data_IF_998402381911
#
_entry.id   IF_998402381911
#
_cell.length_a   1.000
_cell.length_b   1.000
_cell.length_c   1.000
_cell.angle_alpha   90.00
_cell.angle_beta   90.00
_cell.angle_gamma   90.00
#
_symmetry.space_group_name_H-M   'P 1'
#
loop_
_entity.id
_entity.type
_entity.pdbx_description
1 polymer ?
#
# COMPACT_ATOMS: atom_id res chain seq x y z
N UNK A 1 -24.07 -9.22 -11.91
CA UNK A 1 -23.48 -10.80 -12.27
C UNK A 1 -23.80 -10.85 -10.61
N UNK A 2 -24.76 -11.90 -9.58
CA UNK A 2 -24.93 -11.85 -8.26
C UNK A 2 -23.33 -13.21 -8.17
N UNK A 3 -22.87 -12.68 -7.14
CA UNK A 3 -21.46 -13.63 -6.88
C UNK A 3 -22.18 -15.12 -6.67
N UNK A 4 -21.93 -16.34 -6.45
CA UNK A 4 -22.49 -17.53 -5.54
C UNK A 4 -23.09 -17.53 -4.26
N UNK A 5 -24.35 -18.28 -3.84
CA UNK A 5 -24.08 -17.48 -2.23
C UNK A 5 -22.67 -18.47 -1.64
N UNK A 6 -22.50 -19.36 -2.30
CA UNK A 6 -21.08 -20.40 -1.28
C UNK A 6 -19.86 -19.07 -1.07
N UNK A 7 -19.76 -18.11 -2.34
CA UNK A 7 -18.97 -17.52 -2.80
C UNK A 7 -19.41 -16.39 -1.70
N UNK A 8 -20.39 -15.72 -1.45
CA UNK A 8 -20.75 -14.68 -0.63
C UNK A 8 -20.87 -15.10 1.22
N UNK A 9 -21.25 -16.26 1.21
CA UNK A 9 -20.76 -16.88 2.63
C UNK A 9 -19.15 -16.82 3.10
N UNK A 10 -18.36 -17.36 2.21
CA UNK A 10 -17.14 -17.31 2.14
C UNK A 10 -16.49 -15.97 2.41
N UNK A 11 -17.25 -15.10 2.07
CA UNK A 11 -16.96 -13.49 1.91
C UNK A 11 -17.18 -13.62 3.08
N UNK A 12 -18.00 -13.40 3.36
CA UNK A 12 -18.63 -12.85 4.47
C UNK A 12 -18.00 -13.52 6.54
N UNK A 13 -17.81 -15.11 6.18
CA UNK A 13 -16.36 -15.47 7.21
C UNK A 13 -15.53 -15.09 7.36
N UNK A 14 -14.79 -14.36 5.92
CA UNK A 14 -13.95 -13.80 6.10
C UNK A 14 -13.92 -12.45 6.75
N UNK A 15 -15.26 -11.64 6.56
CA UNK A 15 -15.78 -9.99 6.78
C UNK A 15 -15.57 -10.35 8.56
N UNK A 16 -16.11 -11.25 9.12
CA UNK A 16 -16.33 -11.45 10.61
C UNK A 16 -15.44 -11.86 11.23
N UNK A 17 -13.97 -12.80 10.51
CA UNK A 17 -12.76 -12.82 10.95
C UNK A 17 -12.04 -11.61 11.40
N UNK A 18 -12.25 -10.86 10.33
CA UNK A 18 -11.22 -9.74 10.26
C UNK A 18 -11.77 -8.33 10.91
N UNK A 19 -13.41 -8.35 11.42
CA UNK A 19 -13.77 -7.59 12.53
C UNK A 19 -13.99 -8.11 13.26
N UNK A 20 -13.26 -8.59 13.82
CA UNK A 20 -12.82 -9.33 15.42
C UNK A 20 -11.37 -8.52 15.31
N UNK A 21 -10.44 -8.64 14.56
CA UNK A 21 -9.35 -7.78 14.74
C UNK A 21 -9.40 -6.35 14.94
N UNK A 22 -10.59 -5.77 14.37
CA UNK A 22 -11.10 -4.65 14.14
C UNK A 22 -11.67 -4.06 15.44
N UNK A 23 -12.11 -4.91 16.37
CA UNK A 23 -12.60 -4.34 17.74
C UNK A 23 -13.91 -4.94 17.83
N UNK A 24 -14.73 -5.28 16.85
CA UNK A 24 -16.42 -5.53 16.92
C UNK A 24 -16.76 -6.61 17.27
N UNK A 25 -17.77 -7.19 18.13
CA UNK A 25 -18.31 -8.09 18.52
C UNK A 25 -18.80 -9.13 17.83
N UNK A 26 -18.29 -9.32 17.35
CA UNK A 26 -18.53 -10.73 16.59
C UNK A 26 -18.95 -12.17 16.68
N UNK A 27 -18.43 -12.72 17.80
CA UNK A 27 -19.38 -13.18 18.56
C UNK A 27 -20.18 -14.43 18.32
N UNK A 28 -21.21 -13.77 18.49
CA UNK A 28 -22.78 -14.05 17.84
C UNK A 28 -23.07 -14.14 16.57
N UNK A 29 -22.34 -13.12 15.73
CA UNK A 29 -22.36 -13.19 14.41
C UNK A 29 -21.56 -14.35 13.28
N UNK A 30 -20.37 -14.95 14.01
CA UNK A 30 -19.51 -15.80 13.76
C UNK A 30 -20.16 -17.01 14.15
N UNK A 31 -20.89 -17.37 15.07
CA UNK A 31 -22.13 -18.62 15.73
C UNK A 31 -23.16 -18.52 14.38
N UNK A 32 -23.94 -17.53 13.92
CA UNK A 32 -24.85 -17.68 13.33
C UNK A 32 -24.74 -17.60 11.67
N UNK A 33 -23.51 -17.39 11.47
CA UNK A 33 -23.62 -17.23 10.09
C UNK A 33 -23.49 -18.80 9.18
N UNK A 34 -22.70 -19.67 9.85
CA UNK A 34 -23.00 -20.80 9.44
C UNK A 34 -24.63 -21.64 9.19
N UNK A 35 -24.98 -20.82 10.36
CA UNK A 35 -26.94 -21.49 10.89
C UNK A 35 -28.00 -20.80 9.24
N UNK A 36 -27.56 -19.86 8.87
CA UNK A 36 -28.06 -18.88 8.08
C UNK A 36 -28.53 -19.87 6.92
N UNK A 37 -30.29 -19.74 6.24
CA UNK A 37 -30.38 -20.42 5.12
C UNK A 37 -29.58 -19.74 3.71
N UNK A 38 -29.90 -20.62 3.13
CA UNK A 38 -29.35 -20.83 1.71
C UNK A 38 -29.96 -19.85 0.69
N UNK A 39 -29.96 -18.72 1.23
CA UNK A 39 -31.20 -17.30 0.47
C UNK A 39 -29.91 -16.11 0.22
N UNK A 40 -30.14 -15.86 -0.84
CA UNK A 40 -29.29 -14.35 -1.16
C UNK A 40 -30.16 -13.38 -0.09
N UNK A 41 -31.32 -12.92 -0.11
CA UNK A 41 -31.99 -12.40 0.61
C UNK A 41 -31.00 -12.67 2.56
N UNK A 42 -31.27 -13.83 3.28
CA UNK A 42 -30.96 -14.13 4.08
C UNK A 42 -29.25 -13.57 4.22
N UNK A 43 -28.35 -13.95 3.01
CA UNK A 43 -26.83 -13.42 3.32
C UNK A 43 -26.72 -12.08 3.05
N UNK A 44 -27.77 -11.18 2.24
CA UNK A 44 -27.18 -9.94 2.14
C UNK A 44 -28.15 -9.24 3.27
N UNK A 45 -29.02 -9.69 3.90
CA UNK A 45 -29.57 -9.21 5.40
C UNK A 45 -28.17 -9.11 6.39
N UNK A 46 -28.07 -10.32 6.26
CA UNK A 46 -26.58 -10.46 7.37
C UNK A 46 -25.58 -9.76 7.03
N UNK A 47 -24.98 -9.22 5.65
CA UNK A 47 -24.04 -8.29 5.47
C UNK A 47 -24.18 -7.05 6.03
N UNK A 48 -25.66 -6.64 5.81
CA UNK A 48 -26.18 -5.35 6.58
C UNK A 48 -26.03 -5.27 7.72
N UNK A 49 -26.34 -6.25 8.60
CA UNK A 49 -26.40 -6.81 10.09
C UNK A 49 -24.99 -6.57 10.65
N UNK A 50 -24.20 -7.35 9.64
CA UNK A 50 -23.02 -7.25 10.44
C UNK A 50 -21.97 -5.75 10.42
N UNK A 51 -22.47 -5.08 9.25
CA UNK A 51 -21.48 -3.83 9.26
C UNK A 51 -22.57 -2.98 10.44
N UNK A 52 -23.32 -3.67 11.01
CA UNK A 52 -23.90 -2.39 12.30
C UNK A 52 -22.95 -2.72 13.57
N UNK A 53 -22.27 -4.14 14.09
CA UNK A 53 -21.51 -4.54 15.26
C UNK A 53 -20.97 -3.72 15.90
N UNK A 54 -21.60 -3.93 16.54
CA UNK A 54 -20.93 -3.08 18.34
C UNK A 54 -19.98 -3.29 18.25
N UNK A 55 -19.04 -1.86 18.62
CA UNK A 55 -17.31 -2.49 19.22
C UNK A 55 -17.74 -2.90 20.12
N UNK A 56 -16.47 -3.83 20.87
CA UNK A 56 -16.29 -4.74 21.80
C UNK A 56 -16.26 -3.35 23.27
N UNK A 57 -16.33 -3.80 24.27
CA UNK A 57 -16.35 -2.81 25.41
C UNK A 57 -14.84 -2.60 25.73
N UNK A 58 -14.24 -3.29 25.81
CA UNK A 58 -12.80 -3.28 26.12
C UNK A 58 -12.13 -2.33 24.74
N UNK A 59 -12.65 -2.15 23.47
CA UNK A 59 -12.16 -1.48 22.84
C UNK A 59 -11.47 0.20 22.84
N UNK A 60 -10.63 0.25 22.89
CA UNK A 60 -9.84 1.62 23.52
C UNK A 60 -9.29 2.90 22.59
N UNK A 61 -9.97 2.31 21.28
CA UNK A 61 -9.03 3.21 19.82
C UNK A 61 -10.17 3.91 19.57
N UNK A 62 -9.26 5.11 19.14
CA UNK A 62 -10.25 5.91 18.24
C UNK A 62 -10.15 6.36 16.47
N UNK A 63 -10.69 5.48 16.13
CA UNK A 63 -10.64 5.57 14.23
C UNK A 63 -11.68 6.13 13.60
N UNK A 64 -11.79 7.77 13.34
CA UNK A 64 -12.61 8.49 12.72
C UNK A 64 -12.27 8.11 10.95
N UNK A 65 -13.73 8.26 10.28
CA UNK A 65 -13.98 8.49 9.23
C UNK A 65 -14.25 9.54 8.26
N UNK A 66 -14.69 10.46 9.18
CA UNK A 66 -15.16 11.76 8.50
C UNK A 66 -13.51 12.51 8.54
N UNK A 67 -13.76 13.22 7.63
CA UNK A 67 -11.99 14.52 7.85
C UNK A 67 -12.14 15.18 8.77
N UNK A 68 -12.85 15.75 8.79
CA UNK A 68 -12.68 16.70 10.09
C UNK A 68 -12.28 15.70 11.54
N UNK A 69 -12.99 15.22 11.66
CA UNK A 69 -12.74 13.95 13.03
C UNK A 69 -11.02 13.65 13.18
N UNK A 70 -10.92 12.89 11.49
CA UNK A 70 -9.02 12.50 11.39
C UNK A 70 -8.63 13.92 11.74
N UNK A 71 -9.10 15.06 11.54
CA UNK A 71 -8.20 16.01 11.46
C UNK A 71 -7.54 16.79 13.24
N UNK A 72 -9.21 16.29 13.40
CA UNK A 72 -9.64 16.60 15.41
C UNK A 72 -8.62 15.23 16.28
N UNK A 73 -8.14 14.59 14.95
CA UNK A 73 -7.39 13.02 16.00
C UNK A 73 -5.83 13.41 15.49
N UNK A 74 -5.56 13.92 14.74
CA UNK A 74 -3.76 13.98 14.97
C UNK A 74 -3.02 15.48 15.22
N UNK A 75 -2.12 14.99 15.91
CA UNK A 75 -1.05 15.68 16.57
C UNK A 75 -1.52 17.26 16.28
N UNK A 76 -2.11 18.09 17.35
CA UNK A 76 -2.03 19.25 17.23
C UNK A 76 -1.01 20.28 16.48
N UNK A 77 0.04 20.24 16.63
CA UNK A 77 1.18 20.86 16.44
C UNK A 77 1.96 20.31 15.32
N UNK A 78 1.55 19.83 14.37
CA UNK A 78 1.98 18.87 13.51
C UNK A 78 2.23 19.51 12.51
N UNK A 79 3.91 19.34 11.89
CA UNK A 79 4.27 20.55 10.90
C UNK A 79 3.48 20.67 9.77
N UNK A 80 2.82 21.43 9.08
CA UNK A 80 2.12 21.53 7.85
C UNK A 80 2.81 21.69 6.50
N UNK A 81 4.04 22.40 7.16
CA UNK A 81 5.14 22.66 6.00
C UNK A 81 6.25 22.39 6.56
N UNK A 82 7.12 21.40 6.19
CA UNK A 82 8.63 21.41 7.10
C UNK A 82 9.91 22.15 6.20
N UNK A 83 10.52 22.03 6.07
CA UNK A 83 12.42 23.01 4.86
C UNK A 83 11.74 22.71 4.08
N UNK A 84 12.34 23.19 2.90
CA UNK A 84 11.92 23.68 1.51
C UNK A 84 12.89 22.31 0.76
N UNK A 85 11.58 21.88 -0.47
CA UNK A 85 12.28 20.80 -0.82
C UNK A 85 14.05 20.99 -1.27
N UNK A 86 14.40 20.32 -2.06
CA UNK A 86 15.97 20.16 -2.51
C UNK A 86 15.60 20.96 -3.71
N UNK A 87 16.85 21.66 -4.35
CA UNK A 87 16.67 22.00 -5.71
C UNK A 87 16.44 20.52 -6.46
N UNK A 88 17.03 19.23 -6.27
CA UNK A 88 17.19 18.33 -7.05
C UNK A 88 16.12 17.08 -6.69
N UNK A 89 15.06 17.80 -6.05
CA UNK A 89 13.77 17.16 -5.93
C UNK A 89 12.96 16.18 -7.09
N UNK A 90 12.60 16.61 -8.23
CA UNK A 90 12.35 15.93 -9.26
C UNK A 90 13.08 15.24 -9.65
N UNK A 91 14.44 14.78 -9.64
CA UNK A 91 15.55 13.90 -9.87
C UNK A 91 15.03 12.92 -8.45
N UNK A 92 14.56 13.27 -7.31
CA UNK A 92 14.56 12.55 -6.46
C UNK A 92 13.37 11.52 -6.28
N UNK A 93 12.46 12.25 -6.75
CA UNK A 93 10.97 11.98 -7.69
C UNK A 93 11.16 10.60 -8.88
N UNK A 94 11.78 11.16 -9.44
CA UNK A 94 12.15 9.87 -10.64
C UNK A 94 12.69 8.96 -10.34
N UNK A 95 14.16 9.62 -9.43
CA UNK A 95 14.51 7.71 -8.33
C UNK A 95 13.71 7.10 -7.77
N UNK A 96 12.83 7.62 -6.99
CA UNK A 96 11.73 7.02 -6.26
C UNK A 96 10.81 5.74 -7.00
N UNK A 97 10.62 6.86 -8.12
CA UNK A 97 9.84 5.75 -9.07
C UNK A 97 9.96 4.87 -9.44
N UNK A 98 11.40 5.22 -10.31
CA UNK A 98 12.11 3.66 -10.60
C UNK A 98 12.94 2.77 -9.15
N UNK A 99 13.18 2.93 -8.16
CA UNK A 99 13.00 2.74 -7.05
C UNK A 99 11.91 1.58 -6.75
N UNK A 100 10.91 2.27 -6.84
CA UNK A 100 9.64 1.36 -6.51
C UNK A 100 9.12 0.19 -7.22
N UNK A 101 9.44 0.53 -8.82
CA UNK A 101 9.50 -0.86 -9.76
C UNK A 101 10.63 -1.81 -9.64
N UNK A 102 11.59 -1.19 -9.29
CA UNK A 102 13.08 -2.41 -9.12
C UNK A 102 12.68 -3.19 -8.01
N UNK A 103 11.82 -2.46 -6.72
CA UNK A 103 11.63 -2.96 -5.23
C UNK A 103 10.38 -3.94 -6.02
N UNK A 104 9.18 -3.85 -6.14
CA UNK A 104 8.22 -4.62 -6.55
C UNK A 104 8.56 -5.93 -7.59
N UNK A 105 9.34 -5.60 -8.92
CA UNK A 105 10.19 -6.43 -9.33
C UNK A 105 11.15 -7.37 -8.83
N UNK A 106 12.05 -7.23 -7.60
CA UNK A 106 12.31 -8.01 -7.10
C UNK A 106 11.13 -9.20 -5.70
N UNK A 107 10.80 -8.01 -5.39
CA UNK A 107 9.64 -8.59 -4.31
C UNK A 107 8.93 -9.91 -4.79
N UNK A 108 8.18 -9.62 -6.28
CA UNK A 108 7.07 -10.31 -6.90
C UNK A 108 7.12 -11.86 -7.30
N UNK A 109 8.61 -12.84 -7.65
CA UNK A 109 8.64 -13.67 -6.94
C UNK A 109 8.52 -14.29 -6.06
N UNK A 110 8.41 -13.51 -4.92
CA UNK A 110 8.62 -14.11 -3.42
C UNK A 110 7.72 -13.82 -2.58
N UNK A 111 6.24 -12.51 -3.42
CA UNK A 111 4.42 -12.81 -2.73
C UNK A 111 4.17 -14.13 -2.82
N UNK A 112 4.61 -14.95 -1.76
CA UNK A 112 4.09 -15.98 -1.76
C UNK A 112 4.22 -16.54 -0.09
N UNK A 113 3.62 -15.53 0.99
CA UNK A 113 3.53 -15.27 2.17
C UNK A 113 4.60 -16.07 3.24
N UNK A 114 5.72 -15.76 2.41
CA UNK A 114 6.88 -16.34 3.18
C UNK A 114 7.17 -15.23 4.09
N UNK A 115 8.35 -16.03 5.48
CA UNK A 115 8.92 -14.82 6.25
C UNK A 115 10.44 -15.26 5.96
N UNK A 116 11.54 -13.98 7.12
CA UNK A 116 12.90 -13.82 6.84
C UNK A 116 13.36 -15.42 6.88
N UNK A 117 13.00 -16.46 7.76
CA UNK A 117 13.33 -17.63 8.61
C UNK A 117 13.61 -18.62 6.60
N UNK A 118 12.44 -18.61 6.37
CA UNK A 118 12.07 -19.43 5.35
C UNK A 118 13.10 -18.72 4.23
N UNK A 119 12.81 -17.73 3.71
CA UNK A 119 14.00 -17.10 3.30
C UNK A 119 15.26 -16.66 2.98
N UNK A 120 15.52 -17.03 4.59
CA UNK A 120 17.10 -17.37 4.86
C UNK A 120 17.54 -18.36 4.43
N UNK A 121 17.07 -19.60 4.80
CA UNK A 121 16.88 -21.29 4.76
C UNK A 121 17.47 -21.74 3.19
N UNK A 122 16.23 -21.13 2.42
CA UNK A 122 16.36 -21.50 0.70
C UNK A 122 17.12 -20.65 -0.17
N UNK A 123 17.74 -18.81 0.35
CA UNK A 123 18.91 -18.24 -0.28
C UNK A 123 20.16 -18.89 0.54
N UNK A 124 19.87 -19.33 1.35
CA UNK A 124 21.96 -19.69 1.80
C UNK A 124 22.05 -21.16 1.46
N UNK A 125 20.78 -22.00 1.05
CA UNK A 125 20.70 -23.11 0.13
C UNK A 125 21.49 -23.13 -1.22
N UNK A 126 21.14 -21.99 -1.41
CA UNK A 126 21.90 -21.66 -3.61
C UNK A 126 22.76 -20.34 -3.39
N UNK A 127 23.29 -20.03 -2.07
CA UNK A 127 23.95 -19.36 -2.12
C UNK A 127 23.40 -17.91 -2.07
N UNK A 128 22.49 -17.78 -2.54
CA UNK A 128 22.06 -15.99 -2.55
C UNK A 128 21.52 -15.76 -0.82
N UNK A 129 22.02 -15.53 0.15
CA UNK A 129 21.83 -15.01 1.10
C UNK A 129 23.31 -14.35 1.39
N UNK A 130 22.87 -12.90 2.05
CA UNK A 130 21.89 -12.00 1.86
C UNK A 130 21.86 -11.70 1.02
N UNK A 131 20.59 -11.17 0.03
CA UNK A 131 20.02 -11.19 -0.92
C UNK A 131 20.60 -9.54 -1.89
N UNK A 132 21.59 -10.14 -2.86
CA UNK A 132 22.31 -8.73 -3.87
C UNK A 132 21.54 -8.60 -4.86
N UNK A 133 20.61 -9.59 -5.60
CA UNK A 133 20.45 -9.34 -6.61
C UNK A 133 19.61 -9.90 -7.13
N UNK A 134 18.87 -10.30 -8.15
CA UNK A 134 17.79 -10.94 -8.86
C UNK A 134 17.50 -12.24 -7.95
N UNK A 135 16.41 -12.42 -7.37
CA UNK A 135 15.93 -13.96 -7.09
C UNK A 135 16.00 -15.06 -8.04
N UNK A 136 16.76 -15.67 -7.69
CA UNK A 136 17.19 -17.07 -9.10
C UNK A 136 16.23 -18.20 -8.50
N UNK A 137 15.83 -18.85 -10.31
CA UNK A 137 15.36 -20.69 -9.85
C UNK A 137 15.53 -21.01 -8.78
N UNK A 138 16.92 -21.48 -8.50
CA UNK A 138 17.35 -22.20 -7.53
C UNK A 138 17.02 -21.60 -6.19
N UNK A 139 16.48 -20.59 -6.25
CA UNK A 139 16.49 -20.11 -4.65
C UNK A 139 14.74 -20.14 -4.39
N UNK A 140 13.67 -20.24 -5.46
CA UNK A 140 12.71 -20.33 -5.73
C UNK A 140 12.41 -22.40 -5.46
N UNK A 141 13.18 -23.15 -6.16
CA UNK A 141 13.34 -24.64 -5.83
C UNK A 141 13.78 -24.39 -4.12
N UNK A 142 14.67 -23.71 -3.98
CA UNK A 142 14.98 -24.52 -2.32
C UNK A 142 13.75 -24.13 -1.37
N UNK A 143 12.78 -23.03 -1.95
CA UNK A 143 11.51 -22.79 -1.23
C UNK A 143 10.44 -23.09 -1.67
N UNK A 144 10.37 -24.04 -2.76
CA UNK A 144 9.29 -25.02 -2.83
C UNK A 144 8.54 -24.62 -3.34
N UNK A 145 8.22 -23.24 -3.27
CA UNK A 145 6.84 -22.67 -3.87
C UNK A 145 7.76 -21.48 -5.07
N UNK A 146 6.30 -21.17 -5.88
CA UNK A 146 6.55 -20.40 -6.70
C UNK A 146 5.39 -19.20 -7.25
N UNK A 147 5.71 -17.90 -7.31
CA UNK A 147 4.56 -17.38 -7.54
C UNK A 147 4.32 -17.29 -9.24
N UNK A 148 3.39 -17.14 -9.59
CA UNK A 148 2.96 -17.41 -11.37
C UNK A 148 3.85 -16.49 -12.29
N UNK A 149 4.23 -15.58 -11.93
CA UNK A 149 4.95 -14.59 -12.78
C UNK A 149 6.63 -15.04 -12.46
N UNK A 150 6.91 -16.07 -11.27
CA UNK A 150 8.33 -16.56 -11.93
C UNK A 150 9.21 -16.43 -13.39
N UNK A 151 8.58 -16.96 -14.44
CA UNK A 151 9.30 -17.11 -15.50
C UNK A 151 9.82 -15.55 -15.74
N UNK A 152 9.08 -14.56 -16.02
CA UNK A 152 9.44 -13.04 -15.91
C UNK A 152 10.43 -12.18 -14.81
N UNK A 153 10.14 -12.90 -13.88
CA UNK A 153 10.80 -11.89 -12.65
C UNK A 153 11.58 -12.49 -12.22
N UNK A 154 12.63 -13.86 -12.36
CA UNK A 154 13.35 -13.84 -11.92
C UNK A 154 14.82 -13.94 -12.85
N UNK A 155 16.17 -14.01 -11.84
CA UNK A 155 17.46 -14.05 -12.42
C UNK A 155 17.38 -14.27 -14.14
N UNK A 156 18.05 -13.83 -14.90
CA UNK A 156 18.43 -14.17 -16.27
C UNK A 156 17.00 -14.14 -16.97
N UNK A 157 16.04 -13.57 -16.38
CA UNK A 157 14.92 -13.93 -17.08
C UNK A 157 14.18 -12.54 -17.03
N UNK A 158 14.63 -11.66 -16.32
CA UNK A 158 14.10 -10.12 -16.10
C UNK A 158 14.67 -9.44 -17.89
N UNK A 159 13.23 -9.03 -18.51
CA UNK A 159 13.54 -7.93 -19.73
C UNK A 159 13.06 -6.56 -19.83
N UNK A 160 11.81 -7.10 -18.91
CA UNK A 160 11.26 -5.67 -18.64
C UNK A 160 10.16 -5.64 -17.03
N UNK A 161 10.13 -4.31 -16.84
CA UNK A 161 9.15 -4.54 -15.60
C UNK A 161 7.54 -5.01 -16.39
N UNK A 162 7.39 -6.50 -15.30
CA UNK A 162 6.29 -6.55 -15.65
C UNK A 162 4.94 -6.48 -15.40
N UNK A 163 3.65 -5.96 -15.63
CA UNK A 163 2.40 -5.59 -14.80
C UNK A 163 2.07 -5.90 -13.18
N UNK A 164 2.13 -4.98 -12.76
CA UNK A 164 1.43 -5.02 -11.33
C UNK A 164 0.35 -3.78 -11.10
N UNK A 165 -0.57 -4.14 -9.88
CA UNK A 165 -1.17 -3.62 -9.05
C UNK A 165 -0.37 -2.16 -8.18
N UNK A 166 0.88 -2.74 -7.53
CA UNK A 166 1.72 -1.66 -6.79
C UNK A 166 1.91 -0.74 -7.94
N UNK A 167 2.40 -1.03 -9.20
CA UNK A 167 3.19 -0.25 -10.16
C UNK A 167 1.44 1.10 -11.25
N UNK A 168 0.80 0.22 -11.12
CA UNK A 168 -0.64 0.48 -11.69
C UNK A 168 -1.04 1.52 -10.66
N UNK A 169 -1.61 1.25 -9.03
CA UNK A 169 -2.37 2.32 -8.60
C UNK A 169 -1.10 3.36 -8.09
N UNK A 170 -0.01 3.12 -8.31
CA UNK A 170 0.61 4.62 -8.60
C UNK A 170 0.39 5.45 -9.71
N UNK A 171 0.35 4.37 -10.81
CA UNK A 171 0.43 5.91 -11.91
C UNK A 171 -1.25 6.30 -12.46
N UNK A 172 -2.02 5.23 -11.62
CA UNK A 172 -3.68 6.26 -11.07
C UNK A 172 -3.55 7.30 -10.67
N UNK A 173 -2.77 7.60 -9.27
CA UNK A 173 -2.52 8.42 -8.89
C UNK A 173 -1.98 9.59 -9.19
N UNK A 174 -1.30 9.47 -9.91
CA UNK A 174 -0.52 10.18 -10.54
C UNK A 174 -1.46 10.79 -11.68
N UNK A 175 -2.24 10.50 -12.13
CA UNK A 175 -3.52 10.67 -13.38
C UNK A 175 -5.02 11.12 -12.52
N UNK A 176 -4.60 10.74 -11.43
CA UNK A 176 -6.06 11.96 -10.51
C UNK A 176 -4.77 13.09 -10.46
N UNK A 177 -4.01 13.09 -9.49
CA UNK A 177 -3.31 14.69 -9.85
C UNK A 177 -3.29 15.49 -11.11
N UNK A 178 -3.12 14.99 -12.35
CA UNK A 178 -3.09 15.13 -13.60
C UNK A 178 -4.33 15.92 -14.02
N UNK A 179 -5.04 15.47 -13.17
CA UNK A 179 -7.05 15.64 -13.81
C UNK A 179 -7.37 16.47 -13.10
N UNK A 180 -6.95 16.63 -11.70
CA UNK A 180 -7.60 17.09 -10.77
C UNK A 180 -7.04 17.94 -9.79
N UNK A 181 -5.37 18.05 -9.99
CA UNK A 181 -4.80 18.24 -8.85
C UNK A 181 -5.01 18.25 -7.48
N UNK A 182 -5.18 20.12 -6.73
CA UNK A 182 -5.52 19.84 -5.72
C UNK A 182 -7.02 19.94 -4.77
N UNK A 183 -7.89 20.30 -5.87
CA UNK A 183 -9.23 19.46 -6.04
C UNK A 183 -9.68 17.80 -6.06
N UNK A 184 -8.88 17.31 -6.23
CA UNK A 184 -9.12 15.74 -5.91
C UNK A 184 -10.12 15.29 -5.61
N UNK A 185 -11.41 14.56 -5.55
CA UNK A 185 -12.52 13.49 -4.54
C UNK A 185 -12.45 12.53 -4.93
N UNK A 186 -13.05 11.82 -3.66
CA UNK A 186 -13.53 10.45 -3.77
C UNK A 186 -14.10 10.14 -5.40
N UNK A 187 -15.25 10.96 -5.60
CA UNK A 187 -15.81 10.95 -7.31
C UNK A 187 -14.68 11.08 -8.29
N UNK A 188 -13.75 11.70 -7.99
CA UNK A 188 -12.60 12.19 -8.96
C UNK A 188 -11.55 10.57 -8.90
N UNK A 189 -11.39 10.54 -7.23
CA UNK A 189 -10.74 8.66 -7.93
C UNK A 189 -11.26 7.81 -8.63
N UNK A 190 -12.85 8.12 -8.42
CA UNK A 190 -13.47 6.54 -8.93
C UNK A 190 -13.87 7.14 -10.46
N UNK A 191 -13.77 8.08 -11.08
CA UNK A 191 -13.86 8.18 -12.42
C UNK A 191 -12.31 7.89 -13.08
N UNK A 192 -11.09 8.05 -12.86
CA UNK A 192 -10.19 7.49 -13.19
C UNK A 192 -9.90 5.87 -12.75
N UNK A 193 -10.55 5.23 -11.83
CA UNK A 193 -10.70 4.27 -12.07
C UNK A 193 -11.11 3.59 -12.59
N UNK A 194 -12.47 3.62 -12.76
CA UNK A 194 -13.35 3.65 -13.75
C UNK A 194 -12.60 3.55 -15.17
N UNK A 195 -12.21 4.27 -15.71
CA UNK A 195 -11.89 4.99 -17.14
C UNK A 195 -10.11 3.81 -16.95
N UNK A 196 -9.66 3.95 -16.48
CA UNK A 196 -8.09 3.13 -16.37
C UNK A 196 -7.35 1.69 -15.92
N UNK A 197 -8.51 1.33 -14.50
CA UNK A 197 -8.12 0.28 -14.04
C UNK A 197 -8.90 -0.57 -14.47
N UNK A 198 -7.94 -1.98 -14.97
CA UNK A 198 -8.15 -3.25 -15.59
C UNK A 198 -8.63 -4.14 -14.17
N UNK A 199 -9.83 -4.81 -14.10
CA UNK A 199 -10.23 -5.78 -12.65
C UNK A 199 -9.42 -6.63 -12.59
N UNK A 200 -8.30 -6.95 -13.76
CA UNK A 200 -7.61 -8.15 -13.23
C UNK A 200 -6.58 -8.06 -12.41
N UNK A 201 -6.03 -6.37 -12.07
CA UNK A 201 -4.87 -6.30 -11.56
C UNK A 201 -5.59 -5.35 -10.57
N UNK A 202 -6.45 -6.20 -9.57
CA UNK A 202 -7.28 -5.80 -8.69
C UNK A 202 -7.48 -6.95 -7.78
N UNK A 203 -7.52 -6.50 -6.16
CA UNK A 203 -7.00 -7.75 -5.34
C UNK A 203 -7.86 -6.68 -3.76
N UNK A 204 -8.58 -7.50 -3.23
CA UNK A 204 -8.75 -7.47 -1.82
C UNK A 204 -10.13 -6.39 -1.93
N UNK A 205 -9.91 -4.85 -1.18
CA UNK A 205 -11.09 -4.25 -1.33
C UNK A 205 -10.78 -3.27 -2.90
N UNK A 206 -10.02 -3.38 -3.25
CA UNK A 206 -10.11 -2.35 -4.51
C UNK A 206 -10.84 -3.25 -5.72
N UNK A 207 -10.47 -4.92 -5.34
CA UNK A 207 -11.26 -5.90 -6.41
C UNK A 207 -13.41 -5.84 -6.36
N UNK A 208 -13.54 -5.32 -4.86
CA UNK A 208 -15.16 -5.36 -4.14
C UNK A 208 -15.51 -4.23 -4.90
N UNK A 209 -14.70 -3.32 -4.56
CA UNK A 209 -15.35 -1.75 -5.04
C UNK A 209 -15.56 -1.74 -6.70
N UNK A 210 -14.32 -2.43 -7.43
CA UNK A 210 -14.46 -2.11 -8.92
C UNK A 210 -16.01 -3.02 -9.62
N UNK A 211 -15.92 -4.55 -8.76
CA UNK A 211 -17.04 -5.23 -9.01
C UNK A 211 -18.48 -4.65 -8.87
N UNK A 212 -18.34 -3.62 -7.89
CA UNK A 212 -19.80 -2.97 -7.71
C UNK A 212 -20.00 -2.18 -8.99
N UNK A 213 -18.85 -1.21 -9.18
CA UNK A 213 -18.79 0.17 -10.15
C UNK A 213 -19.23 -1.02 -11.51
N UNK A 214 -19.06 -1.98 -11.49
CA UNK A 214 -18.96 -2.82 -12.48
C UNK A 214 -20.66 -2.84 -12.85
N UNK A 215 -21.37 -3.36 -11.80
CA UNK A 215 -22.84 -3.89 -11.95
C UNK A 215 -23.58 -2.45 -12.01
N UNK A 216 -23.42 -0.74 -11.17
CA UNK A 216 -23.84 0.20 -11.43
C UNK A 216 -23.68 0.32 -13.08
N UNK A 217 -23.06 0.37 -13.93
CA UNK A 217 -22.73 0.59 -15.25
C UNK A 217 -23.76 -0.18 -15.94
N UNK A 218 -24.67 -0.58 -15.58
CA UNK A 218 -25.76 -1.14 -16.58
C UNK A 218 -26.89 -0.78 -17.31
N UNK A 219 -26.76 0.83 -16.89
CA UNK A 219 -27.51 1.43 -17.45
C UNK A 219 -26.76 2.56 -18.72
N UNK A 220 -27.39 3.18 -19.47
CA UNK A 220 -26.54 3.68 -20.50
C UNK A 220 -26.39 5.35 -20.12
N UNK A 221 -26.60 5.66 -18.97
CA UNK A 221 -26.17 6.84 -18.31
C UNK A 221 -24.79 6.93 -17.55
N UNK A 222 -24.53 7.81 -17.49
CA UNK A 222 -23.06 8.02 -16.50
C UNK A 222 -24.37 7.94 -15.01
N UNK A 223 -23.19 7.17 -14.48
CA UNK A 223 -23.20 7.22 -13.04
C UNK A 223 -23.23 8.61 -11.90
N UNK A 224 -24.05 8.96 -11.55
CA UNK A 224 -24.12 10.50 -10.75
C UNK A 224 -22.65 9.93 -9.66
N UNK A 225 -22.12 11.27 -9.28
CA UNK A 225 -21.43 11.26 -8.04
C UNK A 225 -21.73 10.30 -6.78
N UNK A 226 -21.80 9.74 -6.12
CA UNK A 226 -22.42 8.83 -4.79
C UNK A 226 -21.60 10.10 -3.47
N UNK A 227 -22.81 9.91 -2.54
CA UNK A 227 -22.45 10.23 -1.49
C UNK A 227 -21.34 10.01 -0.98
N UNK A 228 -20.93 10.72 0.27
CA UNK A 228 -19.98 9.68 1.60
C UNK A 228 -20.51 8.94 1.74
N UNK A 229 -21.64 8.88 2.22
CA UNK A 229 -22.25 7.54 3.14
C UNK A 229 -22.50 6.41 1.81
N UNK A 230 -22.98 6.94 0.68
CA UNK A 230 -22.67 5.46 -0.40
C UNK A 230 -21.37 5.25 -0.60
N UNK A 231 -20.28 5.94 -0.38
CA UNK A 231 -18.91 5.33 -0.56
C UNK A 231 -18.67 4.45 0.87
N UNK A 232 -19.11 4.72 1.82
CA UNK A 232 -18.95 4.35 3.03
C UNK A 232 -19.44 2.51 3.17
N UNK A 233 -20.80 2.50 2.47
CA UNK A 233 -21.41 0.94 2.28
C UNK A 233 -20.89 0.64 1.35
N UNK A 234 -20.40 0.97 0.21
CA UNK A 234 -19.66 0.26 -0.61
C UNK A 234 -18.26 -0.41 -0.23
N UNK A 235 -17.45 0.34 0.91
CA UNK A 235 -15.97 0.01 1.37
C UNK A 235 -16.19 -1.02 2.68
N UNK A 236 -17.74 -0.58 2.90
CA UNK A 236 -18.08 -1.60 4.68
C UNK A 236 -18.59 -3.04 4.50
N UNK A 237 -19.26 -2.97 3.32
CA UNK A 237 -20.60 -3.94 2.92
C UNK A 237 -19.49 -5.64 2.19
N UNK A 238 -19.67 -6.36 2.77
CA UNK A 238 -18.78 -7.48 2.20
C UNK A 238 -17.15 -7.17 1.59
N UNK A 239 -16.58 -6.44 2.37
CA UNK A 239 -15.12 -6.13 1.64
C UNK A 239 -14.38 -6.26 3.13
N UNK A 240 -14.13 -7.75 3.28
CA UNK A 240 -13.10 -8.43 4.45
C UNK A 240 -11.78 -7.52 4.75
N UNK A 241 -10.93 -6.96 3.79
CA UNK A 241 -9.87 -6.60 3.33
C UNK A 241 -10.17 -5.19 3.55
N UNK A 242 -11.09 -4.41 4.47
CA UNK A 242 -10.95 -2.59 3.89
C UNK A 242 -9.74 -2.42 4.90
N UNK A 243 -9.20 -3.05 5.85
CA UNK A 243 -8.13 -2.43 6.08
C UNK A 243 -6.32 -2.94 5.93
N UNK A 244 -6.74 -3.60 4.72
CA UNK A 244 -5.75 -4.36 4.13
C UNK A 244 -4.70 -2.75 3.42
N UNK A 245 -3.41 -3.20 3.00
CA UNK A 245 -2.12 -2.49 2.67
C UNK A 245 -2.51 -1.57 1.13
N UNK A 246 -3.66 -2.18 0.42
CA UNK A 246 -3.72 -1.90 -0.58
C UNK A 246 -4.08 -0.43 -1.44
N UNK A 247 -4.16 0.38 -0.09
CA UNK A 247 -4.38 2.17 -0.24
C UNK A 247 -3.13 3.03 0.02
N UNK A 248 -2.25 1.69 0.65
CA UNK A 248 -0.78 2.42 1.33
C UNK A 248 -0.17 1.98 -0.40
N UNK A 249 0.22 1.45 -0.74
CA UNK A 249 0.88 1.08 -1.69
C UNK A 249 0.80 1.89 -2.90
N UNK A 250 -0.69 2.46 -2.86
CA UNK A 250 -0.87 3.68 -4.02
C UNK A 250 -0.54 5.41 -3.66
N UNK A 251 -0.19 5.33 -2.42
CA UNK A 251 0.18 6.54 -1.75
C UNK A 251 0.91 7.44 -2.54
N UNK A 252 2.17 6.94 -3.43
CA UNK A 252 3.22 7.30 -3.44
C UNK A 252 3.04 8.70 -4.06
N UNK A 253 2.42 8.80 -5.61
CA UNK A 253 2.12 9.81 -5.90
C UNK A 253 1.74 11.47 -5.75
N UNK A 254 0.90 10.85 -4.56
CA UNK A 254 0.65 12.18 -3.36
C UNK A 254 1.84 12.85 -2.63
N UNK A 255 2.66 11.79 -1.83
CA UNK A 255 3.91 12.24 -1.22
C UNK A 255 4.70 12.56 -2.72
N UNK A 256 4.95 12.34 -3.92
CA UNK A 256 6.09 12.81 -4.60
C UNK A 256 5.54 14.19 -5.31
N UNK A 257 4.11 14.64 -5.18
CA UNK A 257 3.54 15.85 -5.95
C UNK A 257 3.84 16.97 -4.61
N UNK A 258 4.40 16.40 -3.26
CA UNK A 258 4.24 17.59 -2.19
C UNK A 258 5.05 17.68 -1.68
N UNK A 259 6.58 17.33 -2.15
CA UNK A 259 7.56 17.42 -0.92
C UNK A 259 7.61 18.60 -0.11
N UNK A 260 8.04 18.61 1.21
CA UNK A 260 7.72 19.50 2.17
C UNK A 260 6.65 19.79 2.45
N UNK A 261 5.29 19.36 2.07
CA UNK A 261 4.31 19.49 2.38
C UNK A 261 3.32 18.38 3.00
N UNK A 262 3.65 17.47 4.01
CA UNK A 262 3.16 16.34 4.26
C UNK A 262 1.42 16.22 4.57
N UNK A 263 0.77 17.71 4.53
CA UNK A 263 -0.84 18.34 4.78
C UNK A 263 -1.43 17.83 4.10
N UNK A 264 -0.82 18.17 2.85
CA UNK A 264 -1.78 18.26 1.70
C UNK A 264 -1.52 16.81 0.89
N UNK A 265 -0.15 16.13 0.86
CA UNK A 265 0.36 14.61 0.89
C UNK A 265 -0.67 13.45 1.43
N UNK A 266 -0.84 13.99 2.96
CA UNK A 266 -1.71 13.27 3.87
C UNK A 266 -3.23 13.43 3.22
N UNK A 267 -3.76 15.16 2.90
CA UNK A 267 -4.93 15.08 2.68
C UNK A 267 -5.73 14.48 1.62
N UNK A 268 -4.65 14.27 0.40
CA UNK A 268 -4.64 13.60 -1.11
C UNK A 268 -5.01 11.97 -0.66
N UNK A 269 -3.68 11.37 0.28
CA UNK A 269 -3.82 10.18 0.03
C UNK A 269 -5.25 9.71 0.55
N UNK A 270 -5.67 10.23 1.71
CA UNK A 270 -7.24 10.30 2.60
C UNK A 270 -8.19 9.87 1.31
N UNK A 271 -8.26 11.47 0.62
CA UNK A 271 -9.27 10.89 -0.40
C UNK A 271 -9.58 9.93 -1.44
N UNK A 272 -8.04 9.79 -1.63
CA UNK A 272 -7.97 8.14 -2.39
C UNK A 272 -8.39 7.52 -1.66
N UNK A 273 -7.52 7.12 -0.95
CA UNK A 273 -7.52 5.54 0.04
C UNK A 273 -8.93 5.54 0.23
N UNK A 274 -10.12 6.56 1.21
CA UNK A 274 -11.44 6.48 1.28
C UNK A 274 -12.26 6.03 0.63
N UNK A 275 -11.70 5.78 -1.02
CA UNK A 275 -12.75 5.24 -1.78
C UNK A 275 -12.92 3.95 -1.80
N UNK A 276 -11.45 2.92 -1.11
CA UNK A 276 -11.89 1.50 -1.51
C UNK A 276 -11.60 0.78 0.44
N UNK A 277 -10.87 1.79 0.94
CA UNK A 277 -10.60 1.27 2.55
C UNK A 277 -11.17 2.09 3.76
N UNK A 278 -11.01 1.94 4.75
CA UNK A 278 -11.42 2.38 5.92
C UNK A 278 -10.07 2.27 6.89
N UNK A 279 -10.06 3.59 8.01
CA UNK A 279 -9.33 2.84 9.04
C UNK A 279 -7.71 2.63 8.84
N UNK A 280 -6.97 1.82 9.58
CA UNK A 280 -5.73 1.02 9.25
C UNK A 280 -5.49 1.38 7.85
N UNK A 281 -5.84 0.87 7.12
CA UNK A 281 -5.81 1.07 5.27
C UNK A 281 -5.51 2.67 4.94
N UNK A 282 -6.69 3.80 5.35
CA UNK A 282 -6.67 4.85 4.78
C UNK A 282 -5.54 5.73 6.24
N UNK A 283 -5.28 5.50 7.22
CA UNK A 283 -4.50 6.12 7.94
C UNK A 283 -3.04 5.33 7.34
N UNK A 284 -2.62 4.33 7.22
CA UNK A 284 -1.10 3.48 6.08
C UNK A 284 -1.05 4.60 5.36
N UNK A 285 -1.57 4.76 4.08
CA UNK A 285 -1.76 5.51 3.12
C UNK A 285 -1.36 7.25 2.88
N UNK A 286 -2.12 7.86 4.17
CA UNK A 286 -1.77 8.99 5.35
C UNK A 286 -0.52 9.21 5.73
N UNK A 287 0.08 8.26 6.02
CA UNK A 287 1.17 7.61 6.60
C UNK A 287 2.33 8.03 5.42
N UNK A 288 2.05 7.01 4.55
CA UNK A 288 3.05 6.60 3.22
C UNK A 288 3.29 8.16 2.77
N UNK A 289 2.24 8.82 2.91
CA UNK A 289 2.16 9.57 1.42
C UNK A 289 2.84 11.07 2.31
N UNK A 290 2.72 11.17 3.60
CA UNK A 290 3.33 11.85 4.51
C UNK A 290 4.62 12.16 4.80
N UNK A 291 5.19 10.52 4.85
CA UNK A 291 6.54 9.83 4.94
C UNK A 291 7.42 10.48 4.16
N UNK A 292 6.77 10.44 2.33
CA UNK A 292 7.66 10.57 0.85
C UNK A 292 7.28 12.13 1.07
N UNK A 293 6.51 12.51 1.61
CA UNK A 293 6.62 14.05 1.44
C UNK A 293 7.93 14.98 1.98
N UNK A 294 8.28 13.93 3.39
CA UNK A 294 9.06 14.85 4.63
C UNK A 294 10.43 14.27 4.05
N UNK A 295 10.58 13.21 3.46
CA UNK A 295 11.81 12.04 3.07
C UNK A 295 13.13 12.97 2.83
N UNK A 296 12.62 13.87 1.85
CA UNK A 296 14.05 14.58 0.77
C UNK A 296 14.34 15.49 1.34
N UNK A 297 13.30 16.12 2.88
CA UNK A 297 13.63 17.50 3.49
C UNK A 297 14.90 16.85 4.85
N UNK A 298 15.16 15.84 4.73
CA UNK A 298 15.44 15.60 6.14
C UNK A 298 16.76 14.33 6.06
N UNK A 299 17.87 14.69 6.66
CA UNK A 299 19.04 13.38 6.99
C UNK A 299 18.62 12.31 7.29
N UNK A 300 17.77 12.05 8.62
CA UNK A 300 17.33 10.74 8.99
C UNK A 300 16.60 10.17 8.56
N UNK A 301 15.87 9.15 8.29
CA UNK A 301 14.32 8.38 7.64
C UNK A 301 13.45 8.50 8.81
N UNK A 302 14.01 8.20 10.34
CA UNK A 302 13.27 8.44 11.34
C UNK A 302 12.54 9.55 11.87
N UNK A 303 13.44 11.01 11.32
CA UNK A 303 12.32 11.99 11.75
C UNK A 303 11.50 12.11 10.11
N UNK A 304 11.54 11.48 9.03
CA UNK A 304 10.16 11.53 8.44
C UNK A 304 9.39 10.49 8.77
N UNK A 305 9.10 9.57 9.13
CA UNK A 305 8.56 9.19 9.80
C UNK A 305 7.94 9.01 10.94
N UNK A 306 8.66 9.64 12.07
CA UNK A 306 8.10 10.52 13.21
C UNK A 306 7.02 12.05 12.44
N UNK A 307 7.60 12.60 11.82
CA UNK A 307 6.79 13.85 11.15
C UNK A 307 5.34 13.52 10.51
N UNK A 308 5.73 12.26 9.51
CA UNK A 308 4.33 11.30 9.15
C UNK A 308 3.20 10.62 10.33
N UNK A 309 3.67 10.59 11.54
CA UNK A 309 3.15 10.01 12.47
C UNK A 309 2.12 11.29 12.97
N UNK A 310 2.32 12.56 13.10
CA UNK A 310 1.79 13.58 13.05
C UNK A 310 0.32 13.60 12.49
N UNK A 311 0.45 13.14 10.93
CA UNK A 311 -0.87 13.14 9.92
C UNK A 311 -1.66 11.90 10.18
N UNK A 312 -1.66 11.17 11.39
CA UNK A 312 -2.45 9.70 11.59
C UNK A 312 -3.38 10.16 12.61
N UNK A 313 -4.71 9.67 13.14
CA UNK A 313 -4.92 9.53 14.11
C UNK A 313 -3.95 9.40 15.44
N UNK A 314 -3.65 10.09 16.64
CA UNK A 314 -2.76 9.82 17.24
C UNK A 314 -3.72 8.54 18.41
N UNK A 315 -4.81 8.31 18.39
CA UNK A 315 -5.62 7.30 19.30
C UNK A 315 -5.96 6.01 18.22
N UNK A 316 -5.51 6.07 17.28
CA UNK A 316 -5.58 4.76 16.53
C UNK A 316 -4.42 3.84 16.53
N UNK A 317 -4.96 2.52 16.34
CA UNK A 317 -4.53 1.27 16.90
C UNK A 317 -2.95 1.44 15.82
N UNK A 318 -3.37 1.87 14.49
CA UNK A 318 -1.94 2.41 13.51
C UNK A 318 -1.17 3.27 13.81
N UNK A 319 -1.63 4.12 14.59
CA UNK A 319 -0.54 5.41 15.52
C UNK A 319 0.55 4.39 16.71
N UNK A 320 -0.26 3.44 17.34
CA UNK A 320 0.48 3.03 18.56
C UNK A 320 1.36 1.68 18.24
N UNK A 321 0.98 1.14 16.88
CA UNK A 321 1.83 -0.28 16.67
C UNK A 321 2.84 0.46 15.48
N UNK A 322 2.99 1.51 15.07
CA UNK A 322 3.75 1.69 14.27
C UNK A 322 4.74 2.54 15.02
N UNK A 323 4.18 3.38 15.92
CA UNK A 323 5.15 3.86 16.90
C UNK A 323 6.07 2.74 17.95
N UNK A 324 5.12 1.96 18.25
CA UNK A 324 5.61 0.33 19.19
C UNK A 324 6.88 0.01 17.86
N UNK A 325 7.01 0.18 16.73
CA UNK A 325 7.83 -0.48 15.14
C UNK A 325 9.26 0.48 15.54
N UNK A 326 8.99 1.97 15.60
CA UNK A 326 9.77 2.56 15.63
C UNK A 326 10.47 2.43 16.81
N UNK A 327 10.06 2.03 17.91
CA UNK A 327 10.62 2.00 19.20
C UNK A 327 11.74 1.04 19.15
N UNK A 328 11.31 -0.83 18.71
CA UNK A 328 11.88 -1.35 18.44
C UNK A 328 13.26 -1.84 17.43
N UNK A 329 13.00 -1.09 16.34
CA UNK A 329 13.64 -0.27 15.30
C UNK A 329 15.04 0.57 16.10
N UNK A 330 14.83 1.37 17.05
CA UNK A 330 15.71 2.32 17.36
C UNK A 330 16.53 1.62 18.40
N UNK A 331 15.91 0.63 19.31
CA UNK A 331 16.83 -0.23 20.31
C UNK A 331 17.11 -1.38 19.98
N UNK A 332 16.75 -2.15 18.71
CA UNK A 332 17.54 -3.61 18.45
C UNK A 332 19.00 -3.20 18.12
N UNK A 333 19.91 -4.53 18.33
CA UNK A 333 21.06 -4.41 18.10
C UNK A 333 21.30 -4.14 16.59
N UNK A 334 20.60 -4.54 15.44
CA UNK A 334 20.65 -4.41 14.56
C UNK A 334 19.34 -4.67 13.02
N UNK A 335 19.72 -5.22 11.96
CA UNK A 335 18.74 -5.00 11.20
C UNK A 335 17.74 -6.48 11.40
N UNK A 336 18.42 -8.03 11.93
CA UNK A 336 17.85 -8.82 11.86
C UNK A 336 16.73 -9.02 13.32
N UNK A 337 17.54 -8.78 14.12
CA UNK A 337 17.04 -8.20 15.94
C UNK A 337 15.67 -7.37 15.59
N UNK A 338 15.70 -6.51 15.04
CA UNK A 338 14.50 -5.55 14.40
C UNK A 338 12.88 -6.44 14.08
N UNK A 339 13.99 -6.78 12.80
CA UNK A 339 13.22 -8.08 12.18
C UNK A 339 12.06 -8.96 13.19
N UNK A 340 13.10 -9.74 14.25
CA UNK A 340 12.60 -10.90 14.95
C UNK A 340 11.63 -10.43 16.05
N UNK A 341 11.93 -8.97 16.60
CA UNK A 341 10.84 -8.63 17.32
C UNK A 341 10.00 -8.01 16.91
N UNK A 342 9.66 -8.06 15.90
CA UNK A 342 8.82 -6.11 15.04
C UNK A 342 7.72 -8.12 15.06
N UNK A 343 8.44 -9.40 13.91
CA UNK A 343 7.45 -10.61 13.28
C UNK A 343 6.77 -11.76 14.89
N UNK A 344 7.35 -11.42 16.04
CA UNK A 344 7.24 -12.13 17.12
C UNK A 344 6.05 -11.40 17.97
N UNK A 345 6.24 -10.10 17.51
CA UNK A 345 4.74 -9.08 18.24
C UNK A 345 3.94 -8.73 17.09
N UNK A 346 3.82 -8.93 15.93
CA UNK A 346 2.56 -8.47 15.10
C UNK A 346 2.25 -9.94 13.93
N UNK A 347 3.01 -11.08 13.74
CA UNK A 347 2.60 -11.59 13.00
C UNK A 347 1.41 -12.46 12.62
N UNK A 348 0.80 -12.37 14.17
CA UNK A 348 -0.47 -12.80 14.01
C UNK A 348 -1.16 -11.69 13.21
N UNK A 349 -1.27 -10.71 12.89
CA UNK A 349 -1.88 -9.98 12.06
C UNK A 349 -1.05 -10.37 10.60
N UNK A 350 -1.61 -11.33 9.28
CA UNK A 350 -1.21 -12.19 8.29
C UNK A 350 -0.62 -10.91 7.42
N UNK A 351 0.34 -10.88 6.39
CA UNK A 351 0.62 -10.06 5.66
C UNK A 351 -0.67 -9.39 4.79
N UNK A 352 -0.54 -8.34 3.75
CA UNK A 352 -1.16 -7.11 3.20
C UNK A 352 -2.14 -6.27 4.97
N UNK A 353 -2.36 -6.66 6.19
CA UNK A 353 -2.43 -5.98 7.10
C UNK A 353 -1.88 -4.89 7.78
N UNK A 354 -0.68 -4.44 7.08
CA UNK A 354 -0.11 -2.97 6.89
C UNK A 354 1.28 -3.28 8.48
N UNK A 355 0.53 -3.33 9.38
CA UNK A 355 1.45 -3.84 11.08
C UNK A 355 2.60 -4.01 11.09
N UNK A 356 2.62 -5.36 10.88
CA UNK A 356 4.06 -5.45 10.06
C UNK A 356 5.07 -5.10 9.23
N UNK A 357 4.07 -5.05 8.13
CA UNK A 357 4.65 -4.58 6.93
C UNK A 357 5.30 -2.88 6.91
N UNK A 358 4.18 -2.22 7.86
CA UNK A 358 5.10 -0.95 8.30
C UNK A 358 5.98 -0.91 9.12
N UNK A 359 6.22 -1.62 10.05
CA UNK A 359 7.82 -1.99 10.94
C UNK A 359 8.81 -2.55 9.87
N UNK A 360 8.40 -3.54 9.08
CA UNK A 360 9.49 -3.41 8.29
C UNK A 360 10.03 -2.92 7.19
N UNK A 361 9.10 -1.58 6.76
CA UNK A 361 9.52 -0.72 6.29
C UNK A 361 10.31 0.57 7.19
N UNK A 362 9.95 0.74 8.22
CA UNK A 362 10.70 1.49 8.69
C UNK A 362 12.31 0.53 9.11
N UNK A 363 12.33 -0.59 9.37
CA UNK A 363 13.58 -1.51 9.72
C UNK A 363 14.59 -0.98 8.41
N UNK A 364 14.05 -1.26 7.38
CA UNK A 364 14.73 -1.11 5.78
C UNK A 364 15.04 0.36 5.99
N UNK A 365 14.25 1.51 6.11
CA UNK A 365 14.77 2.64 6.52
C UNK A 365 15.86 2.89 7.02
N UNK A 366 15.76 2.84 8.22
CA UNK A 366 17.03 2.77 8.63
C UNK A 366 18.40 2.43 8.88
N UNK A 367 18.36 1.11 7.99
CA UNK A 367 19.65 -0.17 7.78
C UNK A 367 20.11 0.44 6.24
N UNK A 368 19.40 0.81 5.12
CA UNK A 368 19.35 0.90 4.10
C UNK A 368 20.87 1.79 4.01
N UNK A 369 22.17 1.57 2.83
CA UNK A 369 22.99 2.42 2.11
C UNK A 369 22.72 3.08 1.32
N UNK A 370 21.56 2.36 0.26
CA UNK A 370 21.08 2.71 -1.37
C UNK A 370 20.08 2.54 -1.54
N UNK A 371 19.72 2.67 -2.75
CA UNK A 371 18.48 1.90 -3.46
C UNK A 371 18.44 0.77 -3.18
N UNK A 372 19.19 -0.29 -4.10
CA UNK A 372 19.44 -1.07 -4.34
C UNK A 372 19.07 -2.18 -2.92
N UNK A 373 20.38 -1.55 -2.10
CA UNK A 373 20.56 -2.29 -0.83
C UNK A 373 19.31 -2.33 -0.03
N UNK A 374 18.79 -1.38 0.20
CA UNK A 374 17.15 -1.31 1.00
C UNK A 374 16.17 -2.16 0.42
N UNK A 375 16.25 -2.02 -1.05
CA UNK A 375 14.94 -3.22 -1.54
C UNK A 375 15.30 -4.45 -1.21
N UNK A 376 16.81 -4.70 -1.44
CA UNK A 376 16.80 -6.31 -0.86
C UNK A 376 16.73 -6.38 0.43
N UNK A 377 16.77 -5.84 1.73
CA UNK A 377 16.36 -5.56 2.90
C UNK A 377 15.26 -5.36 2.93
N UNK A 378 14.50 -4.51 2.31
CA UNK A 378 12.61 -5.29 2.36
C UNK A 378 12.31 -6.71 1.89
N UNK A 379 12.87 -6.58 1.32
CA UNK A 379 12.50 -7.99 0.13
C UNK A 379 12.53 -9.23 1.03
N UNK A 380 14.13 -9.14 1.69
CA UNK A 380 14.54 -10.37 2.61
C UNK A 380 13.32 -10.66 4.05
N UNK A 381 12.82 -9.59 4.29
CA UNK A 381 12.06 -9.73 5.50
C UNK A 381 10.57 -10.09 5.07
N UNK A 382 10.47 -10.82 4.19
CA UNK A 382 8.91 -11.46 3.50
C UNK A 382 7.71 -10.88 3.37
N UNK A 383 6.73 -11.62 3.96
CA UNK A 383 5.26 -11.26 3.84
C UNK A 383 5.10 -10.30 2.34
N UNK A 384 4.49 -9.57 2.04
CA UNK A 384 3.83 -8.80 0.88
C UNK A 384 5.19 -8.06 -0.05
N UNK A 385 5.90 -9.05 -0.15
CA UNK A 385 7.27 -9.12 -0.61
C UNK A 385 7.70 -7.59 -2.14
N UNK A 386 6.71 -7.86 -2.88
CA UNK A 386 6.35 -6.84 -4.05
C UNK A 386 5.92 -5.08 -3.76
N UNK A 387 4.78 -5.47 -2.73
CA UNK A 387 4.45 -3.83 -2.29
C UNK A 387 4.98 -3.61 -1.35
N UNK A 388 5.82 -3.45 -0.25
CA UNK A 388 6.52 -2.89 0.45
C UNK A 388 8.03 -3.24 -0.35
N UNK A 389 8.28 -3.94 -1.10
CA UNK A 389 9.34 -3.68 -2.06
C UNK A 389 9.46 -2.37 -2.29
N UNK A 390 7.80 -2.40 -3.26
CA UNK A 390 7.75 -1.10 -4.08
C UNK A 390 7.56 0.01 -2.89
N UNK A 391 7.02 0.25 -1.90
CA UNK A 391 7.16 1.07 -1.02
C UNK A 391 8.19 1.83 -0.33
N UNK A 392 9.06 0.80 -0.45
CA UNK A 392 10.49 0.54 0.31
C UNK A 392 11.26 1.58 -0.62
N UNK A 393 11.40 1.05 -2.15
CA UNK A 393 11.84 1.61 -2.93
C UNK A 393 11.86 3.48 -3.61
N UNK A 394 10.21 3.55 -3.48
CA UNK A 394 9.80 4.52 -3.39
C UNK A 394 10.43 5.70 -2.86
N UNK A 395 10.66 5.62 -0.78
CA UNK A 395 10.65 6.16 0.27
C UNK A 395 12.54 6.19 0.16
N UNK A 396 13.14 5.19 -0.01
CA UNK A 396 14.68 5.28 -0.73
C UNK A 396 14.96 6.18 -1.40
N UNK A 397 14.47 5.99 -2.43
CA UNK A 397 14.65 7.04 -3.83
C UNK A 397 14.62 8.29 -3.53
N UNK A 398 13.23 9.03 -2.78
CA UNK A 398 13.49 10.15 -2.07
C UNK A 398 14.40 10.47 -0.83
N UNK A 399 15.01 9.36 -0.45
CA UNK A 399 16.13 9.65 0.45
C UNK A 399 17.19 9.96 -0.32
N UNK A 400 17.76 9.16 -1.69
CA UNK A 400 19.12 9.08 -2.19
C UNK A 400 19.05 9.85 -3.09
N UNK A 401 17.84 9.64 -3.78
CA UNK A 401 17.76 10.04 -4.85
C UNK A 401 18.49 9.55 -6.53
N UNK A 402 19.12 10.32 -7.39
CA UNK A 402 19.38 9.75 -8.31
C UNK A 402 20.80 8.66 -8.22
N UNK A 403 22.00 9.26 -7.28
CA UNK A 403 23.18 8.70 -6.88
C UNK A 403 22.62 7.13 -6.32
N UNK A 404 21.61 7.01 -5.93
CA UNK A 404 21.29 5.70 -4.75
C UNK A 404 20.87 4.40 -6.06
N UNK A 405 21.06 4.31 -7.01
CA UNK A 405 20.85 3.69 -8.46
C UNK A 405 21.66 2.75 -8.56
N UNK A 406 21.46 1.47 -8.37
CA UNK A 406 22.09 0.58 -9.48
C UNK A 406 21.55 0.53 -10.48
N UNK A 407 22.61 0.65 -11.47
CA UNK A 407 22.42 1.53 -12.95
C UNK A 407 22.07 0.36 -13.66
N UNK A 408 23.06 -1.17 -13.15
CA UNK A 408 23.16 -2.36 -14.07
C UNK A 408 21.91 -3.03 -13.54
N UNK A 409 21.01 -2.67 -12.41
CA UNK A 409 19.70 -3.42 -12.45
C UNK A 409 18.85 -2.67 -13.38
N UNK A 410 18.84 -1.06 -13.14
CA UNK A 410 17.73 -0.40 -13.80
C UNK A 410 18.09 -0.63 -15.43
N UNK A 411 19.17 -1.25 -16.13
CA UNK A 411 19.72 -1.20 -16.96
C UNK A 411 18.75 -3.09 -17.51
N UNK A 412 18.58 -3.75 -16.67
CA UNK A 412 18.08 -4.79 -17.03
C UNK A 412 16.77 -4.59 -17.24
N UNK A 413 15.90 -3.63 -17.16
CA UNK A 413 14.54 -3.49 -17.45
C UNK A 413 14.48 -2.94 -19.05
N UNK A 414 15.51 -2.59 -19.60
CA UNK A 414 15.51 -1.95 -20.89
C UNK A 414 14.54 -1.23 -21.20
N UNK A 415 14.44 -0.17 -20.28
CA UNK A 415 13.39 1.20 -20.32
C UNK A 415 12.05 0.47 -20.86
N UNK A 416 11.91 -0.27 -20.21
CA UNK A 416 10.62 -1.52 -20.69
C UNK A 416 10.02 -1.42 -19.40
N UNK A 417 8.68 -1.25 -19.44
CA UNK A 417 6.99 -1.34 -18.18
C UNK A 417 6.16 -1.62 -19.18
N UNK A 418 5.74 -2.34 -18.83
CA UNK A 418 4.35 -2.83 -19.26
C UNK A 418 3.17 -2.44 -18.24
N UNK A 419 1.75 -1.77 -18.76
CA UNK A 419 1.18 -1.53 -17.96
C UNK A 419 -0.42 -2.06 -18.93
N UNK A 420 -1.00 -2.68 -17.67
CA UNK A 420 -2.31 -3.72 -18.27
C UNK A 420 -3.28 -2.31 -17.90
N UNK A 421 -3.21 -1.28 -17.78
CA UNK A 421 -4.03 0.01 -17.46
C UNK A 421 -4.84 0.56 -19.33
N UNK A 422 -6.24 0.43 -19.00
CA UNK A 422 -7.30 1.19 -19.83
C UNK A 422 -7.15 2.22 -20.72
N UNK A 423 -6.87 2.41 -21.45
CA UNK A 423 -7.03 4.25 -22.22
C UNK A 423 -5.59 4.63 -21.94
N UNK A 424 -4.30 4.17 -21.66
CA UNK A 424 -2.79 4.50 -21.18
C UNK A 424 -1.89 4.60 -22.43
N UNK A 425 -1.10 5.22 -23.11
CA UNK A 425 -0.64 4.97 -23.90
C UNK A 425 0.56 4.50 -23.68
N UNK A 426 1.17 3.14 -24.20
CA UNK A 426 2.06 2.74 -23.79
C UNK A 426 3.75 3.63 -23.74
N UNK A 427 4.10 3.77 -22.41
CA UNK A 427 5.85 4.55 -22.26
C UNK A 427 7.06 3.78 -21.54
N UNK A 428 7.92 4.34 -22.00
CA UNK A 428 9.10 3.49 -21.29
C UNK A 428 9.11 3.78 -19.63
N UNK A 429 9.90 3.34 -18.83
CA UNK A 429 10.29 3.55 -17.20
C UNK A 429 10.66 4.90 -17.41
N UNK A 430 11.63 4.83 -17.84
CA UNK A 430 12.55 6.67 -17.56
C UNK A 430 10.99 8.00 -18.22
N UNK A 431 10.55 7.33 -19.00
CA UNK A 431 9.85 8.49 -19.83
C UNK A 431 8.69 9.02 -18.90
N UNK A 432 8.24 7.81 -18.14
CA UNK A 432 7.16 7.66 -16.97
C UNK A 432 7.53 7.91 -15.52
N UNK A 433 8.87 8.19 -15.31
CA UNK A 433 9.47 8.40 -14.44
C UNK A 433 9.47 10.20 -14.19
N UNK A 434 9.88 10.34 -15.52
CA UNK A 434 9.88 12.12 -15.80
C UNK A 434 8.68 12.31 -15.43
N UNK A 435 7.81 11.33 -16.46
CA UNK A 435 6.42 12.59 -16.12
C UNK A 435 5.34 12.68 -14.69
N UNK A 436 6.12 11.63 -13.75
CA UNK A 436 5.86 11.12 -12.52
C UNK A 436 6.49 12.40 -11.44
N UNK A 437 7.54 12.97 -11.80
CA UNK A 437 8.32 13.92 -12.08
C UNK A 437 8.09 15.43 -11.77
N UNK A 438 7.04 15.69 -13.03
CA UNK A 438 6.09 16.96 -13.27
C UNK A 438 5.16 16.91 -12.05
N UNK A 439 4.55 16.20 -11.47
CA UNK A 439 3.41 16.49 -10.49
C UNK A 439 3.92 17.74 -9.62
N UNK A 440 5.42 17.90 -9.26
CA UNK A 440 5.51 19.04 -8.42
C UNK A 440 5.13 20.28 -9.35
N UNK A 441 5.27 20.43 -10.67
CA UNK A 441 5.01 21.79 -11.31
C UNK A 441 3.57 21.96 -11.12
N UNK A 442 2.69 20.95 -10.74
CA UNK A 442 1.20 21.08 -10.77
C UNK A 442 0.76 21.69 -9.11
N UNK A 443 1.18 20.84 -8.19
CA UNK A 443 0.92 20.92 -6.99
C UNK A 443 1.21 22.67 -6.41
N UNK A 444 2.08 23.24 -7.28
CA UNK A 444 2.65 24.95 -6.42
C UNK A 444 1.44 25.51 -7.23
N UNK A 445 0.66 26.39 -6.27
CA UNK A 445 -0.08 27.64 -6.45
C UNK A 445 0.76 28.19 -7.76
N UNK A 446 0.16 28.56 -8.80
CA UNK A 446 0.71 30.14 -9.78
C UNK A 446 0.67 31.19 -9.27
#
# INVERSE_FOLDING_TARGET
MIASKEAIRSMLSSMIDYMTYQGYDTQAAAQRLPLLPDSYDCLIDFAHEARALPMRGDWRYIEPMAWEDVVHEMHPNRMRHVAAAPDNVKQRVHAAFIGSVLGCMLGKPLEIDADMDELKRAGMACGQWPLTDWVSEAFLENLGRRHPTWTDTTLCRITCAVPDDDIHYTVLGMLNLERFGSDLTTDGVRQTWQRHQNINYTWGAERAIMTRMAVSFLSDHAMPPLTSEEYALWAETINPTAESCGAAIRADAYGYAYPGRPDEAARLAFIDASFTHRRTGVYSAMFIAAALAVMPTVADPMAAFEAALDFVPQNSRFYEITRSCMDIVSQASGFEAAYEQIHARYSLYRHCHVYQEVGTLINTLRHAENIWHGVCLQVMQGGDADSFGATAGSLLGMRFGPAGHDADRVAQLHDSLKLDLLDFSPMGLDALATRMSKLIDKALPC
#
